data_IF_627767365920
#
_entry.id   IF_627767365920
#
_cell.length_a   1.000
_cell.length_b   1.000
_cell.length_c   1.000
_cell.angle_alpha   90.00
_cell.angle_beta   90.00
_cell.angle_gamma   90.00
#
_symmetry.space_group_name_H-M   'P 1'
#
loop_
_entity.id
_entity.type
_entity.pdbx_description
1 polymer ?
#
# COMPACT_ATOMS: atom_id res chain seq x y z
N UNK A 1 1.00 6.56 18.55
CA UNK A 1 -0.35 6.27 18.14
C UNK A 1 -0.85 5.10 19.32
N UNK A 2 -1.86 4.29 19.55
CA UNK A 2 -2.90 2.97 19.79
C UNK A 2 -2.59 2.42 19.05
N UNK A 3 -1.99 1.57 18.21
CA UNK A 3 -2.47 1.01 17.27
C UNK A 3 -3.11 -0.50 17.28
N UNK A 4 -3.50 -0.69 18.75
CA UNK A 4 -4.28 -1.76 18.49
C UNK A 4 -5.82 -1.08 18.70
N UNK A 5 -5.97 0.17 19.02
CA UNK A 5 -6.93 0.77 19.40
C UNK A 5 -7.65 0.96 18.07
N UNK A 6 -6.66 1.84 17.23
CA UNK A 6 -6.67 2.24 15.86
C UNK A 6 -7.28 1.00 14.75
N UNK A 7 -6.77 -0.31 15.14
CA UNK A 7 -6.53 -1.13 13.96
C UNK A 7 -8.53 -1.85 14.40
N UNK A 8 -8.46 -2.00 16.07
CA UNK A 8 -9.71 -2.12 16.38
C UNK A 8 -11.17 -1.31 15.78
N UNK A 9 -10.87 -0.07 15.51
CA UNK A 9 -11.66 0.89 14.86
C UNK A 9 -12.17 0.54 13.82
N UNK A 10 -11.14 0.50 13.13
CA UNK A 10 -10.96 0.25 11.44
C UNK A 10 -11.56 -0.99 10.87
N UNK A 11 -11.70 -2.17 12.10
CA UNK A 11 -12.68 -3.21 11.92
C UNK A 11 -13.74 -2.75 12.18
N UNK A 12 -14.24 -1.93 13.50
CA UNK A 12 -15.43 -1.52 13.51
C UNK A 12 -16.40 -0.81 12.46
N UNK A 13 -15.97 0.14 12.19
CA UNK A 13 -15.86 0.81 10.88
C UNK A 13 -16.33 0.41 9.63
N UNK A 14 -15.26 -0.72 9.32
CA UNK A 14 -15.47 -1.28 8.16
C UNK A 14 -17.03 -2.54 7.50
N UNK A 15 -17.32 -2.91 9.15
CA UNK A 15 -18.16 -3.76 9.37
C UNK A 15 -19.17 -3.14 9.39
N UNK A 16 -19.65 -1.85 9.91
CA UNK A 16 -20.44 -0.76 10.66
C UNK A 16 -21.21 0.00 8.69
N UNK A 17 -20.17 0.26 7.75
CA UNK A 17 -20.44 0.38 6.73
C UNK A 17 -20.59 -0.32 5.74
N UNK A 18 -20.59 -1.94 5.64
CA UNK A 18 -21.05 -2.57 4.85
C UNK A 18 -22.50 -3.06 5.13
N UNK A 19 -22.38 -3.00 7.02
CA UNK A 19 -23.80 -3.32 6.97
C UNK A 19 -25.25 -1.89 7.06
N UNK A 20 -24.51 -0.82 7.41
CA UNK A 20 -25.58 0.54 7.06
C UNK A 20 -25.58 0.53 5.51
N UNK A 21 -25.16 0.07 4.55
CA UNK A 21 -25.45 0.02 3.00
C UNK A 21 -25.92 -1.77 2.24
N UNK A 22 -26.34 -2.21 3.40
CA UNK A 22 -26.40 -3.53 2.99
C UNK A 22 -25.59 -4.11 1.94
N UNK A 23 -24.48 -4.47 2.08
CA UNK A 23 -22.98 -5.00 1.35
C UNK A 23 -22.80 -6.24 2.45
N UNK A 24 -22.75 -7.43 1.67
CA UNK A 24 -22.18 -8.81 1.89
C UNK A 24 -20.95 -8.97 1.91
N UNK A 25 -19.76 -8.78 0.81
CA UNK A 25 -18.32 -8.95 0.88
C UNK A 25 -17.80 -7.45 0.77
N UNK A 26 -16.44 -7.85 1.26
CA UNK A 26 -15.35 -6.89 0.72
C UNK A 26 -14.40 -7.66 -0.21
N UNK A 27 -14.27 -6.91 -1.64
CA UNK A 27 -13.56 -7.33 -2.49
C UNK A 27 -12.24 -6.57 -2.18
N UNK A 28 -11.03 -7.08 -2.54
CA UNK A 28 -9.64 -6.79 -2.14
C UNK A 28 -9.18 -7.21 -3.18
N UNK A 29 -7.98 -5.94 -3.70
CA UNK A 29 -6.97 -6.14 -5.11
C UNK A 29 -5.78 -6.87 -3.82
N UNK A 30 -5.03 -7.95 -4.23
CA UNK A 30 -3.60 -7.91 -3.10
C UNK A 30 -2.56 -7.55 -3.98
N UNK A 31 -1.60 -7.07 -3.77
CA UNK A 31 -0.56 -6.52 -4.68
C UNK A 31 0.20 -7.37 -4.17
N UNK A 32 0.37 -7.63 -2.75
CA UNK A 32 1.73 -8.11 -2.12
C UNK A 32 2.23 -6.78 -1.36
N UNK A 33 1.50 -5.81 -1.85
CA UNK A 33 2.74 -4.46 -0.94
C UNK A 33 1.72 -4.43 0.47
N UNK A 34 2.14 -3.26 1.59
CA UNK A 34 1.80 -3.58 3.04
C UNK A 34 0.95 -2.82 2.85
N UNK A 35 0.40 -2.14 2.51
CA UNK A 35 -1.29 -1.56 2.43
C UNK A 35 -2.21 -2.44 2.12
N UNK A 36 -2.18 -3.43 1.12
CA UNK A 36 -3.47 -4.38 0.56
C UNK A 36 -2.34 -5.56 1.58
N UNK A 37 -1.90 -5.80 2.38
CA UNK A 37 -1.77 -6.90 3.33
C UNK A 37 -2.77 -6.21 4.57
N UNK A 38 -2.15 -4.93 4.93
CA UNK A 38 -2.99 -4.39 6.22
C UNK A 38 -4.48 -4.53 5.47
N UNK A 39 -5.20 -3.92 5.06
CA UNK A 39 -6.33 -3.99 4.33
C UNK A 39 -6.64 -5.31 4.65
N UNK A 40 -6.16 -6.29 3.92
CA UNK A 40 -6.60 -7.39 4.39
C UNK A 40 -6.44 -8.00 5.75
N UNK A 41 -5.86 -7.67 6.17
CA UNK A 41 -5.96 -8.46 7.95
C UNK A 41 -7.25 -7.85 8.37
N UNK A 42 -7.51 -6.61 8.17
CA UNK A 42 -8.83 -6.02 8.69
C UNK A 42 -10.29 -6.50 8.01
N UNK A 43 -9.78 -6.71 6.64
CA UNK A 43 -11.42 -7.20 6.13
C UNK A 43 -11.24 -9.09 6.64
N UNK A 44 -10.38 -9.72 6.90
CA UNK A 44 -10.11 -10.62 7.63
C UNK A 44 -10.54 -10.81 9.49
N UNK A 45 -10.69 -9.57 9.51
CA UNK A 45 -11.09 -9.85 10.91
C UNK A 45 -12.59 -9.59 11.33
N UNK A 46 -13.01 -8.71 9.88
CA UNK A 46 -14.63 -8.31 9.77
C UNK A 46 -15.38 -9.34 9.49
N UNK A 47 -14.86 -10.22 8.33
CA UNK A 47 -15.34 -11.32 8.07
C UNK A 47 -15.40 -12.84 9.55
N UNK A 48 -14.36 -12.66 9.86
CA UNK A 48 -14.59 -13.38 11.18
C UNK A 48 -15.29 -13.06 12.54
N UNK A 49 -15.39 -11.61 12.82
CA UNK A 49 -16.19 -11.42 13.54
C UNK A 49 -17.71 -11.47 13.32
N UNK A 50 -18.21 -11.18 11.65
CA UNK A 50 -19.85 -11.21 11.47
C UNK A 50 -19.16 -12.34 10.07
N UNK A 51 -19.90 -14.12 10.23
CA UNK A 51 -19.37 -14.78 9.12
C UNK A 51 -20.15 -14.71 7.83
N UNK A 52 -21.21 -13.54 7.75
CA UNK A 52 -22.05 -13.40 7.40
C UNK A 52 -21.43 -12.24 5.97
N UNK A 53 -20.77 -11.93 6.31
CA UNK A 53 -19.56 -10.77 5.45
C UNK A 53 -18.37 -11.61 4.71
N UNK A 54 -18.68 -11.78 3.65
CA UNK A 54 -17.42 -12.28 3.00
C UNK A 54 -16.55 -11.66 2.59
N UNK A 55 -15.04 -12.31 2.67
CA UNK A 55 -13.60 -11.45 2.06
C UNK A 55 -13.50 -12.69 0.89
N UNK A 56 -13.17 -11.15 0.15
CA UNK A 56 -12.68 -12.08 -1.30
C UNK A 56 -11.75 -11.27 -1.78
N UNK A 57 -10.43 -12.29 -1.52
CA UNK A 57 -9.20 -11.82 -1.67
C UNK A 57 -8.37 -11.85 -3.40
N UNK A 58 -7.96 -11.37 -4.66
CA UNK A 58 -7.89 -11.22 -5.72
C UNK A 58 -6.41 -11.02 -6.11
N UNK A 59 -5.70 -11.22 -5.97
CA UNK A 59 -4.25 -11.46 -6.91
C UNK A 59 -4.39 -11.24 -8.35
N UNK A 60 -4.48 -9.82 -8.96
CA UNK A 60 -3.91 -9.74 -10.64
C UNK A 60 -2.93 -9.25 -10.84
N UNK A 61 -2.05 -10.25 -11.37
CA UNK A 61 -0.64 -10.00 -12.08
C UNK A 61 -0.48 -9.40 -13.24
N UNK A 62 0.43 -8.87 -13.40
CA UNK A 62 0.52 -8.06 -14.98
C UNK A 62 2.17 -8.39 -15.55
N UNK A 63 1.99 -7.53 -16.83
CA UNK A 63 3.54 -8.34 -16.69
C UNK A 63 4.87 -7.55 -16.38
N UNK A 64 4.32 -6.79 -15.21
CA UNK A 64 5.61 -6.08 -14.44
C UNK A 64 6.02 -6.42 -13.37
N UNK A 65 5.14 -7.18 -12.46
CA UNK A 65 5.41 -8.06 -11.28
C UNK A 65 6.50 -8.80 -11.39
N UNK A 66 7.21 -8.36 -10.51
CA UNK A 66 7.99 -9.59 -10.15
C UNK A 66 7.78 -10.87 -9.24
N UNK A 67 8.90 -12.19 -9.61
CA UNK A 67 8.34 -13.22 -8.87
C UNK A 67 8.18 -13.38 -7.05
N UNK A 68 8.70 -12.13 -6.66
CA UNK A 68 8.50 -11.56 -5.24
C UNK A 68 7.81 -10.93 -4.67
N UNK A 69 7.45 -10.51 -5.82
CA UNK A 69 5.47 -9.94 -5.67
C UNK A 69 4.41 -10.70 -5.39
N UNK A 70 4.35 -11.56 -6.44
CA UNK A 70 3.96 -12.61 -7.24
C UNK A 70 3.65 -13.22 -5.90
N UNK A 71 4.47 -13.99 -5.11
CA UNK A 71 4.66 -14.27 -3.85
C UNK A 71 4.42 -14.07 -2.92
N UNK A 72 4.63 -12.98 -2.84
CA UNK A 72 3.84 -12.26 -1.28
C UNK A 72 2.44 -11.62 -1.45
N UNK A 73 2.07 -11.75 -2.77
CA UNK A 73 0.46 -11.82 -2.98
C UNK A 73 -0.25 -13.06 -2.68
N UNK A 74 0.55 -13.91 -3.07
CA UNK A 74 0.08 -15.37 -2.49
C UNK A 74 -0.19 -15.86 -1.29
N UNK A 75 1.29 -15.23 -0.81
CA UNK A 75 1.16 -15.16 0.85
C UNK A 75 0.24 -14.92 1.76
N UNK A 76 0.03 -13.84 1.53
CA UNK A 76 -1.22 -12.65 1.76
C UNK A 76 -2.47 -13.43 1.78
N UNK A 77 -2.42 -13.84 0.38
CA UNK A 77 -4.13 -14.53 0.00
C UNK A 77 -4.19 -15.38 1.07
N UNK A 78 -2.92 -16.53 1.12
CA UNK A 78 -3.12 -17.76 2.12
C UNK A 78 -3.28 -17.57 3.62
N UNK A 79 -2.48 -16.27 4.25
CA UNK A 79 -2.62 -15.97 5.23
C UNK A 79 -4.16 -15.37 5.47
N UNK A 80 -4.82 -14.68 5.14
CA UNK A 80 -6.16 -13.71 5.07
C UNK A 80 -7.45 -14.52 4.43
N UNK A 81 -7.52 -15.06 3.24
CA UNK A 81 -8.38 -15.50 2.93
C UNK A 81 -9.14 -17.10 3.06
N UNK A 82 -9.69 -17.03 3.35
CA UNK A 82 -10.29 -18.58 3.19
C UNK A 82 -10.40 -19.69 2.06
N UNK A 83 -9.53 -20.84 1.64
CA UNK A 83 -9.50 -21.31 0.87
C UNK A 83 -10.42 -21.28 -0.46
N UNK A 84 -11.76 -21.27 -0.10
CA UNK A 84 -12.60 -20.75 -1.62
C UNK A 84 -12.82 -19.58 -1.71
N UNK A 85 -12.16 -18.44 -1.28
CA UNK A 85 -12.84 -16.71 -1.31
C UNK A 85 -11.27 -16.51 -1.81
N UNK A 86 -10.44 -16.81 -2.80
CA UNK A 86 -9.27 -16.15 -2.95
C UNK A 86 -8.90 -16.51 -4.66
N UNK A 87 -8.88 -16.05 -5.10
CA UNK A 87 -7.86 -16.74 -6.84
C UNK A 87 -7.04 -15.66 -7.29
N UNK A 88 -5.94 -15.79 -8.55
CA UNK A 88 -5.18 -15.27 -9.19
C UNK A 88 -5.84 -15.53 -10.35
N UNK A 89 -5.61 -14.21 -10.68
CA UNK A 89 -6.14 -14.20 -12.59
C UNK A 89 -5.17 -13.35 -13.08
N UNK A 90 -4.30 -13.82 -14.41
CA UNK A 90 -3.05 -12.95 -14.90
C UNK A 90 -4.02 -12.15 -16.11
N UNK A 91 -3.78 -10.49 -15.72
CA UNK A 91 -3.96 -9.69 -17.03
C UNK A 91 -3.57 -9.25 -18.11
N UNK A 92 -2.31 -9.90 -17.82
CA UNK A 92 -1.33 -10.29 -19.34
C UNK A 92 -2.00 -9.64 -20.74
N UNK A 93 -2.74 -10.37 -20.95
CA UNK A 93 -3.39 -10.13 -22.31
C UNK A 93 -4.19 -9.46 -22.88
N UNK A 94 -4.91 -8.93 -21.52
CA UNK A 94 -6.20 -7.89 -21.54
C UNK A 94 -5.25 -6.13 -21.58
N UNK A 95 -4.07 -6.48 -20.59
CA UNK A 95 -3.36 -5.24 -20.86
C UNK A 95 -2.70 -5.24 -22.01
N UNK A 96 -1.56 -6.13 -22.65
CA UNK A 96 -1.61 -5.98 -24.23
C UNK A 96 -2.11 -5.50 -24.92
N UNK A 97 -3.52 -6.13 -25.67
CA UNK A 97 -4.76 -5.38 -25.86
C UNK A 97 -4.49 -3.75 -25.61
N UNK A 98 -5.02 -3.76 -24.38
CA UNK A 98 -5.56 -2.11 -24.29
C UNK A 98 -4.67 -1.43 -24.33
N UNK A 99 -2.96 -1.74 -24.27
CA UNK A 99 -1.89 -1.20 -24.75
C UNK A 99 -1.95 -1.05 -26.30
N UNK A 100 -2.33 -1.70 -26.77
CA UNK A 100 -1.92 -1.53 -28.62
C UNK A 100 -3.37 -0.68 -28.77
N UNK A 101 -4.48 -1.27 -28.23
CA UNK A 101 -5.54 -0.15 -28.60
C UNK A 101 -5.17 1.27 -28.36
N UNK A 102 -4.82 2.11 -27.31
CA UNK A 102 -4.59 3.09 -26.53
C UNK A 102 -3.13 3.48 -27.45
N UNK A 103 -2.17 2.75 -27.54
CA UNK A 103 -1.14 3.32 -28.53
C UNK A 103 -1.12 3.37 -30.07
N UNK A 104 -2.33 3.80 -30.46
CA UNK A 104 -2.47 3.47 -31.99
C UNK A 104 -2.19 5.29 -32.61
N UNK A 105 -2.70 6.30 -31.53
CA UNK A 105 -2.54 7.48 -31.95
C UNK A 105 -0.99 8.17 -31.35
N UNK A 106 -0.75 7.66 -30.27
CA UNK A 106 0.24 8.82 -29.55
C UNK A 106 1.29 7.59 -28.72
N UNK A 107 2.32 7.49 -28.42
CA UNK A 107 3.23 7.18 -28.13
C UNK A 107 2.83 6.99 -26.98
N UNK A 108 2.52 6.38 -25.90
CA UNK A 108 2.37 5.87 -24.23
C UNK A 108 3.51 6.37 -23.10
N UNK A 109 2.97 6.86 -22.32
CA UNK A 109 3.92 7.84 -21.17
C UNK A 109 3.85 6.47 -20.00
N UNK A 110 5.70 6.05 -19.71
CA UNK A 110 4.85 5.14 -18.51
C UNK A 110 3.87 4.81 -17.36
N UNK A 111 3.53 6.31 -17.31
CA UNK A 111 2.72 6.69 -16.16
C UNK A 111 1.61 5.98 -17.15
N UNK A 112 1.03 6.28 -18.38
CA UNK A 112 0.13 6.03 -19.02
C UNK A 112 -0.09 4.20 -19.07
N UNK A 113 1.12 3.84 -19.11
CA UNK A 113 0.68 2.36 -18.80
C UNK A 113 0.61 1.19 -17.68
N UNK A 114 0.81 2.44 -16.48
CA UNK A 114 0.70 2.05 -15.34
C UNK A 114 -0.57 2.06 -14.81
N UNK A 115 -1.25 3.25 -15.76
CA UNK A 115 -2.73 3.52 -15.67
C UNK A 115 -3.79 2.82 -15.97
N UNK A 116 -3.19 1.95 -17.05
CA UNK A 116 -3.97 1.00 -17.43
C UNK A 116 -3.84 -0.30 -17.03
N UNK A 117 -3.05 -0.74 -16.71
CA UNK A 117 -3.45 -1.95 -15.36
C UNK A 117 -3.60 -1.95 -14.36
N UNK A 118 -3.74 -0.62 -13.76
CA UNK A 118 -4.87 0.03 -12.39
C UNK A 118 -6.27 0.01 -12.71
N UNK A 119 -6.95 0.27 -13.92
CA UNK A 119 -7.97 0.50 -14.74
C UNK A 119 -8.31 -0.92 -15.17
N UNK A 120 -7.97 -1.88 -15.27
CA UNK A 120 -8.06 -3.15 -16.02
C UNK A 120 -8.12 -4.10 -14.67
N UNK A 121 -7.43 -3.89 -13.41
CA UNK A 121 -7.38 -4.94 -12.46
C UNK A 121 -9.12 -4.10 -11.44
N UNK A 122 -9.01 -2.81 -11.53
CA UNK A 122 -10.43 -2.65 -11.10
C UNK A 122 -11.94 -2.71 -11.83
N UNK A 123 -11.45 -3.35 -13.13
CA UNK A 123 -12.65 -3.28 -14.03
C UNK A 123 -13.05 -5.16 -13.04
N UNK A 124 -12.08 -6.03 -13.08
CA UNK A 124 -12.20 -7.09 -12.62
C UNK A 124 -12.75 -6.87 -11.03
N UNK A 125 -12.15 -5.98 -10.33
CA UNK A 125 -12.47 -6.28 -8.56
C UNK A 125 -13.91 -5.34 -8.41
N UNK A 126 -14.54 -4.51 -8.91
CA UNK A 126 -16.11 -4.17 -9.24
C UNK A 126 -16.80 -4.90 -9.94
N UNK A 127 -16.60 -5.98 -10.61
CA UNK A 127 -17.03 -7.10 -11.09
C UNK A 127 -17.46 -8.07 -10.21
N UNK A 128 -16.57 -8.59 -9.07
CA UNK A 128 -16.57 -9.46 -8.01
C UNK A 128 -17.61 -8.90 -7.45
N UNK A 129 -17.12 -7.57 -7.02
CA UNK A 129 -18.18 -6.56 -5.59
C UNK A 129 -19.81 -6.81 -6.08
N UNK A 130 -19.25 -6.85 -7.69
CA UNK A 130 -21.26 -6.89 -8.30
C UNK A 130 -22.18 -8.51 -8.18
N UNK A 131 -20.99 -9.08 -8.27
CA UNK A 131 -21.72 -10.55 -8.37
C UNK A 131 -21.50 -10.76 -6.34
N UNK A 132 -20.91 -10.85 -5.53
CA UNK A 132 -21.15 -10.83 -4.04
C UNK A 132 -22.21 -9.68 -3.55
N UNK A 133 -22.47 -9.09 -4.48
CA UNK A 133 -23.34 -7.57 -3.61
C UNK A 133 -22.14 -6.55 -2.69
N UNK A 134 -21.10 -6.75 -2.83
CA UNK A 134 -20.46 -6.34 -1.95
C UNK A 134 -19.23 -4.83 -2.15
N UNK A 135 -18.39 -4.26 -1.84
CA UNK A 135 -17.93 -3.37 -2.16
C UNK A 135 -16.59 -3.40 -2.49
N UNK A 136 -15.76 -2.74 -3.21
CA UNK A 136 -13.99 -2.93 -3.66
C UNK A 136 -13.36 -1.84 -2.54
N UNK A 137 -12.36 -2.68 -1.67
CA UNK A 137 -11.80 -2.36 -0.67
C UNK A 137 -10.50 -1.46 -1.44
N UNK A 138 -10.22 -0.26 -0.79
CA UNK A 138 -9.27 0.62 -1.13
C UNK A 138 -8.07 0.50 -0.42
N UNK A 139 -6.92 0.84 -1.01
CA UNK A 139 -5.76 0.70 -0.08
C UNK A 139 -4.77 2.07 -0.18
N UNK A 140 -5.41 2.75 -0.63
CA UNK A 140 -4.50 4.43 -0.79
C UNK A 140 -4.53 4.57 0.18
N UNK A 141 -3.01 5.06 0.83
CA UNK A 141 -2.84 6.02 2.14
C UNK A 141 -2.76 7.30 1.87
N UNK A 142 -2.71 8.16 3.14
CA UNK A 142 -2.84 9.51 3.36
C UNK A 142 -1.43 10.08 2.54
N UNK A 143 -0.53 9.94 2.80
CA UNK A 143 0.79 9.80 2.05
C UNK A 143 0.55 9.54 0.54
N UNK A 144 -0.07 8.98 -0.59
CA UNK A 144 -0.21 8.95 -1.42
C UNK A 144 -1.68 10.02 -1.87
N UNK A 145 -2.47 10.20 -1.03
CA UNK A 145 -3.58 11.10 -1.04
C UNK A 145 -2.71 12.44 -1.03
N UNK A 146 -2.28 12.59 -0.47
CA UNK A 146 -1.65 14.38 -0.69
C UNK A 146 -0.53 14.36 -1.87
N UNK A 147 0.32 13.43 -2.15
CA UNK A 147 1.28 13.50 -2.92
C UNK A 147 0.51 13.54 -4.59
N UNK A 148 -0.82 12.90 -4.58
CA UNK A 148 -1.74 12.43 -6.13
C UNK A 148 -0.87 11.03 -6.77
N UNK A 149 -0.84 10.41 -5.68
CA UNK A 149 0.01 9.00 -6.09
C UNK A 149 -0.96 7.92 -6.24
N UNK A 150 -2.15 8.43 -6.79
CA UNK A 150 -2.67 6.97 -7.97
C UNK A 150 -3.38 7.32 -8.97
N UNK A 151 -3.93 6.12 -9.15
CA UNK A 151 -4.83 6.40 -10.76
C UNK A 151 -6.31 6.43 -10.35
N UNK A 152 -7.01 7.54 -10.80
CA UNK A 152 -8.25 8.03 -11.22
C UNK A 152 -8.79 6.72 -11.68
N UNK A 153 -10.10 6.18 -11.31
CA UNK A 153 -10.99 5.21 -12.17
C UNK A 153 -9.82 3.88 -11.92
N UNK A 154 -8.97 3.95 -10.95
CA UNK A 154 -8.13 2.64 -10.99
C UNK A 154 -7.35 2.11 -9.71
N UNK A 155 -7.11 2.91 -8.84
CA UNK A 155 -6.67 2.71 -7.40
C UNK A 155 -7.54 3.27 -6.28
N UNK A 156 -8.61 4.13 -6.50
CA UNK A 156 -9.02 4.62 -5.59
C UNK A 156 -10.80 3.56 -6.06
N UNK A 157 -11.35 3.34 -4.49
CA UNK A 157 -12.63 2.94 -4.60
C UNK A 157 -13.44 2.73 -3.56
N UNK A 158 -14.42 1.95 -3.29
CA UNK A 158 -15.65 2.23 -2.35
C UNK A 158 -15.44 2.69 -1.29
N UNK A 159 -14.53 1.91 -0.49
CA UNK A 159 -14.38 2.09 1.44
C UNK A 159 -12.51 1.74 1.52
N UNK A 160 -12.12 2.84 1.81
CA UNK A 160 -10.64 3.32 2.04
C UNK A 160 -10.09 3.08 4.14
N UNK A 161 -10.52 1.92 4.66
CA UNK A 161 -10.20 1.51 5.75
C UNK A 161 -8.90 2.33 6.53
N UNK A 162 -7.58 2.62 5.53
CA UNK A 162 -6.59 3.24 5.78
C UNK A 162 -6.01 4.17 5.13
N UNK A 163 -7.04 5.27 4.38
CA UNK A 163 -6.86 6.18 3.88
C UNK A 163 -6.70 7.66 4.50
N UNK A 164 -6.79 7.47 6.30
CA UNK A 164 -6.58 8.21 7.32
C UNK A 164 -5.28 8.14 7.84
N UNK A 165 -4.23 7.48 7.25
CA UNK A 165 -2.87 7.19 8.08
C UNK A 165 -2.07 7.31 6.99
N UNK A 166 -0.72 8.05 7.30
CA UNK A 166 0.39 8.19 6.94
C UNK A 166 1.40 6.72 7.02
N UNK A 167 1.74 6.60 5.42
CA UNK A 167 2.82 5.60 5.29
C UNK A 167 3.68 5.26 6.59
N UNK A 168 4.27 6.17 6.86
CA UNK A 168 4.73 5.30 7.87
C UNK A 168 3.77 4.74 9.39
N UNK A 169 3.13 5.08 9.42
CA UNK A 169 2.18 4.81 10.17
C UNK A 169 1.23 3.33 9.70
N UNK A 170 1.08 3.02 8.36
CA UNK A 170 1.05 1.94 7.89
C UNK A 170 2.10 0.63 8.57
N UNK A 171 3.10 1.07 8.36
CA UNK A 171 3.88 0.31 8.46
C UNK A 171 4.24 -0.24 10.37
N UNK A 172 4.03 0.74 11.26
CA UNK A 172 3.74 1.11 12.29
C UNK A 172 1.99 -0.25 13.11
N UNK A 173 1.05 0.06 12.21
CA UNK A 173 -0.06 -0.83 12.28
C UNK A 173 0.31 -2.26 11.67
N UNK A 174 1.15 -2.60 10.44
CA UNK A 174 1.67 -4.07 9.82
C UNK A 174 2.18 -4.64 11.20
N UNK A 175 3.25 -4.13 11.95
CA UNK A 175 4.05 -4.27 12.96
C UNK A 175 3.03 -4.87 14.20
N UNK A 176 2.53 -3.84 14.21
CA UNK A 176 0.71 -4.84 15.11
C UNK A 176 0.37 -5.52 15.29
N UNK A 177 0.12 -5.56 13.81
CA UNK A 177 -0.48 -6.76 13.41
C UNK A 177 -0.16 -8.39 12.97
N UNK A 178 1.34 -8.05 13.13
CA UNK A 178 2.39 -9.24 12.63
C UNK A 178 2.18 -9.80 14.22
N UNK A 179 2.68 -8.88 15.39
CA UNK A 179 2.67 -9.11 16.50
C UNK A 179 1.47 -9.82 17.46
N UNK A 180 0.27 -9.51 16.49
CA UNK A 180 -0.68 -10.00 17.53
C UNK A 180 -0.69 -11.58 16.74
N UNK A 181 -0.98 -11.41 14.89
CA UNK A 181 -0.48 -13.08 14.19
C UNK A 181 -0.06 -14.17 15.00
N UNK A 182 1.27 -13.07 15.16
CA UNK A 182 2.62 -14.57 15.74
C UNK A 182 2.11 -14.78 17.47
N UNK A 183 1.36 -14.10 17.90
CA UNK A 183 0.54 -14.70 19.25
C UNK A 183 -0.82 -15.51 18.96
N UNK A 184 -1.75 -15.60 18.49
CA UNK A 184 -2.83 -16.12 17.56
C UNK A 184 -2.78 -16.97 16.98
N UNK A 185 -1.58 -17.41 15.70
CA UNK A 185 -1.53 -18.43 15.47
C UNK A 185 -1.01 -19.30 15.31
N UNK A 186 -1.16 -20.11 17.03
CA UNK A 186 -1.36 -21.11 17.40
C UNK A 186 -2.38 -21.40 17.35
N UNK A 187 -3.80 -20.85 17.47
CA UNK A 187 -5.05 -20.93 17.20
C UNK A 187 -5.40 -20.83 15.76
N UNK A 188 -5.22 -20.10 14.38
CA UNK A 188 -5.70 -20.03 12.99
C UNK A 188 -5.24 -21.76 12.38
N UNK A 189 -5.87 -21.93 11.43
CA UNK A 189 -5.46 -22.51 10.41
C UNK A 189 -4.95 -22.15 9.51
N UNK A 190 -3.59 -21.35 9.75
CA UNK A 190 -3.00 -21.24 8.64
C UNK A 190 -1.47 -21.46 9.18
N UNK A 191 -1.43 -22.71 7.99
CA UNK A 191 -0.34 -23.35 7.60
C UNK A 191 0.77 -22.72 8.39
N UNK A 192 1.72 -22.82 9.38
CA UNK A 192 2.82 -22.33 9.56
C UNK A 192 3.69 -22.01 8.23
N UNK A 193 3.87 -23.13 7.26
CA UNK A 193 4.44 -22.54 5.63
C UNK A 193 3.95 -21.65 4.99
N UNK A 194 3.06 -20.40 5.36
CA UNK A 194 2.78 -19.38 5.35
C UNK A 194 3.43 -18.31 5.65
N UNK A 195 3.96 -18.19 6.49
CA UNK A 195 5.09 -17.19 7.64
C UNK A 195 6.30 -17.87 7.63
N UNK A 196 6.67 -18.99 6.99
CA UNK A 196 8.19 -19.44 7.14
C UNK A 196 9.24 -18.74 7.29
N UNK A 197 9.43 -17.82 6.51
CA UNK A 197 9.87 -16.36 6.30
C UNK A 197 9.73 -15.56 7.78
N UNK A 198 8.75 -15.38 8.89
CA UNK A 198 9.06 -14.76 9.74
C UNK A 198 9.52 -15.43 10.93
N UNK A 199 9.67 -17.18 10.91
CA UNK A 199 10.12 -17.68 11.68
C UNK A 199 11.59 -18.47 11.25
N UNK A 200 12.21 -17.94 10.07
CA UNK A 200 13.64 -18.48 9.56
C UNK A 200 14.59 -17.50 11.02
N UNK A 201 15.39 -18.06 11.39
CA UNK A 201 16.21 -17.41 12.81
C UNK A 201 17.15 -16.55 11.71
N UNK A 202 16.95 -17.40 10.64
CA UNK A 202 18.64 -16.53 9.85
C UNK A 202 17.84 -15.03 9.72
N UNK A 203 16.81 -14.80 9.66
CA UNK A 203 16.25 -13.45 8.98
C UNK A 203 15.98 -12.63 10.51
N UNK A 204 15.34 -13.43 11.64
CA UNK A 204 15.47 -12.74 13.03
C UNK A 204 16.75 -12.15 13.23
N UNK A 205 17.75 -13.27 13.11
CA UNK A 205 19.15 -12.60 13.70
C UNK A 205 20.09 -11.62 13.13
N UNK A 206 19.11 -11.44 11.90
CA UNK A 206 20.04 -10.61 10.73
C UNK A 206 19.18 -9.55 10.69
N UNK A 207 18.30 -9.56 11.06
CA UNK A 207 17.28 -8.42 11.61
C UNK A 207 16.52 -7.34 12.83
N UNK A 208 18.12 -6.72 13.02
CA UNK A 208 18.12 -5.89 14.48
C UNK A 208 16.64 -4.96 14.21
N UNK A 209 16.28 -4.75 13.26
CA UNK A 209 14.99 -3.55 13.09
C UNK A 209 13.88 -4.68 12.54
N UNK A 210 12.39 -4.40 13.20
CA UNK A 210 11.60 -5.38 13.31
C UNK A 210 10.54 -4.91 12.25
N UNK A 211 10.92 -3.93 11.71
CA UNK A 211 10.28 -3.10 10.11
C UNK A 211 10.94 -3.77 9.23
N UNK A 212 12.28 -3.76 9.02
CA UNK A 212 12.83 -4.58 7.87
C UNK A 212 12.67 -5.20 7.91
N UNK A 213 12.31 -6.64 8.91
CA UNK A 213 12.23 -7.97 9.21
C UNK A 213 10.37 -8.17 8.53
N UNK A 214 9.55 -7.16 9.17
CA UNK A 214 8.43 -7.40 8.41
C UNK A 214 8.27 -6.69 7.15
N UNK A 215 9.21 -5.60 5.92
CA UNK A 215 9.38 -5.73 5.22
C UNK A 215 9.50 -6.55 4.41
N UNK A 216 10.88 -7.10 4.61
CA UNK A 216 11.03 -8.60 4.07
C UNK A 216 10.27 -9.30 4.04
N UNK A 217 9.47 -9.86 4.72
CA UNK A 217 8.53 -10.94 5.34
C UNK A 217 7.03 -10.30 4.71
N UNK A 218 6.38 -8.94 4.70
CA UNK A 218 5.33 -8.88 3.88
C UNK A 218 6.40 -8.82 2.31
N UNK A 219 7.47 -9.10 2.06
CA UNK A 219 7.75 -8.40 0.74
C UNK A 219 7.52 -6.95 0.20
N UNK A 220 7.43 -6.33 1.56
CA UNK A 220 6.93 -4.83 1.25
C UNK A 220 8.20 -4.01 0.57
N UNK A 221 8.08 -4.21 -0.75
CA UNK A 221 8.81 -3.41 -1.43
C UNK A 221 7.99 -2.47 -2.47
N UNK A 222 8.27 -1.46 -1.73
CA UNK A 222 7.62 0.12 -2.29
C UNK A 222 7.24 0.05 -3.77
N UNK A 223 6.84 -1.22 -4.55
CA UNK A 223 6.28 -1.32 -5.89
C UNK A 223 4.79 -1.51 -5.97
N UNK A 224 4.15 -0.33 -5.78
CA UNK A 224 2.99 -0.34 -6.13
C UNK A 224 2.74 0.08 -7.73
N UNK A 225 2.08 -1.33 -8.18
CA UNK A 225 1.65 -1.33 -9.80
C UNK A 225 2.26 -0.90 -10.84
N UNK A 226 2.49 0.58 -10.75
CA UNK A 226 3.54 1.65 -11.74
C UNK A 226 4.63 0.84 -12.88
N UNK A 227 5.23 0.21 -11.75
CA UNK A 227 6.22 -0.59 -12.26
C UNK A 227 7.20 -0.39 -13.02
N UNK A 228 7.70 0.70 -13.13
CA UNK A 228 8.77 1.39 -14.16
C UNK A 228 10.31 1.93 -13.60
N UNK A 229 10.56 1.96 -12.37
CA UNK A 229 11.75 1.70 -11.95
C UNK A 229 12.16 0.45 -11.03
N UNK A 230 13.58 0.39 -10.68
CA UNK A 230 14.23 -0.16 -9.96
C UNK A 230 14.39 -0.06 -8.25
N UNK A 231 13.85 1.32 -8.34
CA UNK A 231 13.62 2.36 -7.64
C UNK A 231 12.05 1.81 -6.34
N UNK A 232 11.22 1.45 -6.98
CA UNK A 232 9.94 1.57 -6.23
C UNK A 232 9.45 2.98 -6.29
N UNK A 233 8.44 3.06 -5.38
CA UNK A 233 7.61 4.40 -5.21
C UNK A 233 8.25 5.50 -4.63
N UNK A 234 8.90 4.78 -4.14
CA UNK A 234 10.01 5.94 -2.89
C UNK A 234 10.95 6.87 -3.81
N UNK A 235 11.24 6.10 -5.14
CA UNK A 235 12.10 6.22 -6.45
C UNK A 235 11.55 7.45 -7.45
N UNK A 236 10.45 7.21 -7.23
CA UNK A 236 9.11 8.55 -7.81
C UNK A 236 8.83 9.03 -7.24
N UNK A 237 8.69 9.20 -5.77
CA UNK A 237 8.06 10.32 -4.65
C UNK A 237 9.13 11.08 -4.43
N UNK A 238 10.12 10.63 -4.11
CA UNK A 238 11.31 11.41 -3.32
C UNK A 238 12.63 10.99 -3.79
N UNK A 239 13.06 10.55 -4.88
CA UNK A 239 13.99 9.39 -5.52
C UNK A 239 15.59 9.67 -4.12
N UNK A 240 16.10 10.89 -3.66
CA UNK A 240 17.36 11.16 -2.71
C UNK A 240 16.69 10.93 -1.30
N UNK A 241 15.63 9.52 -1.19
CA UNK A 241 15.65 8.90 0.19
C UNK A 241 15.65 7.82 -0.22
N UNK A 242 15.29 7.13 -1.51
CA UNK A 242 15.70 5.59 -2.04
C UNK A 242 16.52 5.12 -1.40
N UNK A 243 17.96 5.34 -0.91
CA UNK A 243 18.53 4.56 -0.09
C UNK A 243 18.16 4.55 1.00
N UNK A 244 16.98 5.09 1.67
CA UNK A 244 17.37 4.73 3.44
C UNK A 244 16.39 3.35 3.19
N UNK A 245 16.03 2.60 4.28
CA UNK A 245 15.13 1.88 4.54
C UNK A 245 13.21 2.47 4.11
N UNK A 246 12.71 1.63 3.43
CA UNK A 246 11.17 2.04 3.10
C UNK A 246 10.75 3.22 4.79
N UNK A 247 10.42 2.31 5.69
CA UNK A 247 10.35 3.39 6.62
C UNK A 247 10.65 4.38 6.71
N UNK A 248 11.87 4.92 7.21
CA UNK A 248 12.64 5.86 7.68
C UNK A 248 12.45 7.23 6.58
N UNK A 249 12.78 6.62 4.89
CA UNK A 249 12.16 7.25 3.88
C UNK A 249 10.77 7.63 4.12
N UNK A 250 9.59 7.18 3.99
CA UNK A 250 8.52 7.42 3.93
C UNK A 250 8.13 8.62 5.48
N UNK A 251 8.95 8.32 6.58
CA UNK A 251 8.80 8.93 7.78
C UNK A 251 9.47 9.99 7.53
N UNK A 252 10.06 10.25 6.70
CA UNK A 252 10.88 12.20 6.12
C UNK A 252 9.77 12.62 5.19
N UNK A 253 8.84 12.12 4.35
CA UNK A 253 8.55 12.21 3.15
C UNK A 253 7.10 12.64 4.28
N UNK A 254 6.43 12.07 5.12
CA UNK A 254 4.99 12.51 6.01
C UNK A 254 5.45 13.75 6.84
N UNK A 255 6.77 13.43 7.60
CA UNK A 255 7.59 14.77 8.04
C UNK A 255 7.18 16.15 7.32
N UNK A 256 7.32 16.27 5.85
CA UNK A 256 7.57 17.35 4.93
C UNK A 256 6.17 17.41 4.87
N UNK A 257 5.71 17.01 4.29
CA UNK A 257 3.98 16.95 3.82
C UNK A 257 3.19 17.81 5.60
N UNK A 258 3.09 16.90 6.64
CA UNK A 258 2.49 17.35 7.58
C UNK A 258 3.24 18.94 8.37
N UNK A 259 4.20 19.19 7.73
CA UNK A 259 5.20 20.41 8.20
C UNK A 259 4.69 21.68 7.59
N UNK A 260 4.64 21.05 5.60
CA UNK A 260 3.98 22.14 4.80
C UNK A 260 2.28 22.34 5.25
N UNK A 261 1.57 21.27 5.75
CA UNK A 261 0.46 21.19 6.01
C UNK A 261 -0.07 22.32 7.22
N UNK A 262 0.60 22.38 8.31
CA UNK A 262 0.68 22.78 9.62
C UNK A 262 0.97 24.65 9.24
N UNK A 263 1.70 24.64 8.25
CA UNK A 263 2.28 26.05 7.96
C UNK A 263 1.36 26.94 6.99
N UNK A 264 0.74 25.76 6.28
CA UNK A 264 0.24 26.38 4.81
C UNK A 264 -0.82 27.41 5.51
N UNK A 265 -1.06 28.67 4.94
CA UNK A 265 -1.54 29.92 4.85
C UNK A 265 -1.08 30.40 6.00
N UNK A 266 0.06 30.53 6.91
CA UNK A 266 0.47 30.94 7.72
C UNK A 266 1.08 32.45 7.31
N UNK A 267 1.57 32.93 7.74
CA UNK A 267 2.26 33.93 7.40
C UNK A 267 3.44 33.86 6.55
N UNK A 268 4.15 34.70 5.49
CA UNK A 268 5.20 33.94 4.69
C UNK A 268 6.57 33.88 5.57
N UNK A 269 6.78 34.26 6.85
CA UNK A 269 7.65 34.85 7.63
C UNK A 269 8.01 33.20 8.36
N UNK A 270 6.83 32.90 8.77
CA UNK A 270 6.83 31.73 9.79
C UNK A 270 6.71 30.37 8.58
N UNK A 271 6.36 30.60 7.10
CA UNK A 271 6.58 29.43 6.39
C UNK A 271 8.02 29.39 6.44
N UNK A 272 8.88 30.49 5.56
CA UNK A 272 9.87 30.25 5.49
C UNK A 272 11.07 30.16 6.66
N UNK A 273 10.70 29.90 7.41
CA UNK A 273 11.45 29.52 9.04
C UNK A 273 10.82 28.35 8.60
N UNK A 274 10.09 27.58 8.99
CA UNK A 274 9.38 26.18 8.67
C UNK A 274 10.36 25.25 7.59
N UNK A 275 10.34 25.95 6.29
CA UNK A 275 10.91 25.69 5.76
C UNK A 275 12.26 25.13 6.03
N UNK A 276 13.15 26.73 5.95
CA UNK A 276 14.35 26.36 6.41
C UNK A 276 15.41 25.65 7.52
N UNK A 277 13.88 25.03 8.50
CA UNK A 277 13.69 24.14 9.48
C UNK A 277 13.72 22.82 8.55
N UNK A 278 12.97 22.54 7.94
CA UNK A 278 13.19 21.12 6.84
C UNK A 278 14.44 21.32 6.32
N UNK A 279 15.11 22.15 5.56
CA UNK A 279 16.18 21.95 5.10
C UNK A 279 17.51 21.54 5.77
N UNK A 280 16.96 22.24 7.01
CA UNK A 280 18.43 21.79 8.09
C UNK A 280 18.31 20.51 8.64
N UNK A 281 17.03 19.69 8.50
CA UNK A 281 16.41 18.16 9.22
C UNK A 281 16.67 16.90 7.81
N UNK A 282 16.45 17.88 7.06
CA UNK A 282 16.61 16.76 5.64
C UNK A 282 17.53 17.42 4.50
N UNK A 283 18.66 17.34 4.59
CA UNK A 283 19.67 18.43 3.90
C UNK A 283 19.64 17.57 2.83
N UNK A 284 19.92 18.41 1.14
CA UNK A 284 20.03 17.93 0.32
C UNK A 284 21.58 17.30 0.26
N UNK A 285 21.15 16.35 -0.62
CA UNK A 285 22.28 14.77 -1.11
C UNK A 285 23.19 15.20 -1.31
N UNK A 286 24.51 15.18 -1.28
CA UNK A 286 26.33 15.64 -1.86
C UNK A 286 25.70 15.60 -3.10
N UNK A 287 26.97 16.03 -3.80
CA UNK A 287 27.17 15.81 -5.53
C UNK A 287 27.59 14.56 -5.92
N UNK A 288 27.98 13.06 -4.88
CA UNK A 288 28.39 12.28 -5.23
C UNK A 288 27.20 11.46 -5.71
N UNK A 289 26.06 12.19 -5.21
CA UNK A 289 24.47 11.00 -5.24
C UNK A 289 23.21 11.60 -6.10
N UNK A 290 23.33 10.67 -7.52
CA UNK A 290 22.58 10.68 -8.15
C UNK A 290 21.47 11.98 -8.36
N UNK A 291 21.82 12.82 -9.14
CA UNK A 291 20.29 13.90 -9.73
C UNK A 291 19.69 14.26 -8.29
N UNK A 292 19.93 15.22 -7.64
CA UNK A 292 20.00 15.93 -6.26
C UNK A 292 18.95 17.20 -6.81
N UNK A 293 17.16 17.05 -6.70
CA UNK A 293 17.23 18.44 -6.79
C UNK A 293 16.63 18.64 -5.29
N UNK A 294 16.39 19.44 -4.48
CA UNK A 294 16.20 19.79 -2.78
C UNK A 294 15.13 18.73 -2.55
N UNK A 295 15.35 18.10 -1.68
CA UNK A 295 14.31 16.60 -1.11
C UNK A 295 13.35 17.63 -1.05
N UNK A 296 13.31 18.88 0.06
CA UNK A 296 12.11 19.27 0.30
C UNK A 296 11.20 19.89 -0.46
N UNK A 297 11.81 20.61 -1.34
CA UNK A 297 11.21 20.88 -2.50
C UNK A 297 10.59 20.23 -3.09
N UNK A 298 10.87 19.16 -3.84
CA UNK A 298 9.93 18.17 -4.86
C UNK A 298 9.37 17.56 -3.85
N UNK A 299 9.05 17.21 -2.79
CA UNK A 299 7.57 16.74 -2.12
C UNK A 299 7.22 17.68 -1.87
N UNK A 300 7.60 19.38 -1.84
CA UNK A 300 6.45 20.31 -1.30
C UNK A 300 5.71 20.73 -2.58
N UNK A 301 6.29 20.66 -3.81
CA UNK A 301 5.42 20.83 -5.44
C UNK A 301 4.42 20.09 -5.92
N UNK A 302 4.81 18.87 -4.85
CA UNK A 302 4.02 17.52 -5.05
C UNK A 302 2.11 17.87 -4.54
N UNK A 303 2.76 18.91 -3.53
CA UNK A 303 1.42 18.95 -2.82
C UNK A 303 0.80 20.54 -2.83
N UNK A 304 1.21 21.32 -3.88
CA UNK A 304 0.98 22.49 -4.31
C UNK A 304 -0.38 21.95 -5.58
#
# INVERSE_FOLDING_TARGET
MDYGKVFETMIQETQKYLENNNLWAMVLGISGGIDSTVTAAICHEVEKRNPDLKFIGISLPCTSNSIDENDSAQKCLKAFCKENQYYTENLQKEYMLMRATCSQRHLMTTIGQGNIKARLRMMVLYNEANYFSGCVMDTDNLTEHYLGFFTIHGDVADLNPIGGLWKHEIYELAKYIRDKYEYDMKHYPMSPDSFDWVDDANIRENYENKIEALNHALNITPTDGNGVNDLGDMGQIAPQFAHDNNYEAYKKVDDIIQTYLEYRGHHPEEYQIAIDELHKKYPPLTDNDYVVQDSVEEVISRIK
#
